data_IF_493058690752
#
_entry.id   IF_493058690752
#
_cell.length_a   1.000
_cell.length_b   1.000
_cell.length_c   1.000
_cell.angle_alpha   90.00
_cell.angle_beta   90.00
_cell.angle_gamma   90.00
#
_symmetry.space_group_name_H-M   'P 1'
#
loop_
_entity.id
_entity.type
_entity.pdbx_description
1 polymer ?
#
# COMPACT_ATOMS: atom_id res chain seq x y z
N UNK A 1 -37.00 -7.18 37.98
CA UNK A 1 -36.17 -8.27 37.61
C UNK A 1 -35.95 -8.94 36.24
N UNK A 2 -37.23 -8.83 35.58
CA UNK A 2 -37.50 -9.65 34.51
C UNK A 2 -36.07 -9.15 33.65
N UNK A 3 -35.91 -7.68 33.48
CA UNK A 3 -34.69 -7.28 32.30
C UNK A 3 -33.66 -7.82 32.45
N UNK A 4 -33.34 -8.23 33.71
CA UNK A 4 -31.90 -8.98 34.12
C UNK A 4 -32.13 -10.43 33.43
N UNK A 5 -33.07 -11.03 33.28
CA UNK A 5 -33.14 -12.27 32.98
C UNK A 5 -32.98 -12.41 31.46
N UNK A 6 -33.98 -11.56 30.95
CA UNK A 6 -33.97 -11.16 29.41
C UNK A 6 -32.78 -11.23 29.14
N UNK A 7 -31.61 -10.58 29.62
CA UNK A 7 -30.29 -10.00 29.09
C UNK A 7 -29.51 -10.91 29.20
N UNK A 8 -29.62 -11.62 30.29
CA UNK A 8 -28.83 -13.07 30.45
C UNK A 8 -29.39 -14.02 29.62
N UNK A 9 -30.29 -14.09 29.12
CA UNK A 9 -30.78 -15.36 28.50
C UNK A 9 -30.28 -14.78 26.43
N UNK A 10 -30.27 -13.79 26.26
CA UNK A 10 -29.57 -13.39 25.28
C UNK A 10 -28.34 -13.71 25.00
N UNK A 11 -27.35 -13.51 26.29
CA UNK A 11 -26.19 -13.74 26.41
C UNK A 11 -26.08 -14.85 26.25
N UNK A 12 -26.98 -16.25 27.07
CA UNK A 12 -26.38 -17.50 26.66
C UNK A 12 -26.89 -17.99 25.37
N UNK A 13 -27.83 -16.96 24.55
CA UNK A 13 -28.03 -17.72 23.14
C UNK A 13 -26.86 -17.46 22.49
N UNK A 14 -26.06 -16.10 22.71
CA UNK A 14 -25.11 -15.98 21.61
C UNK A 14 -24.02 -17.15 22.47
N UNK A 15 -23.63 -17.89 23.49
CA UNK A 15 -22.47 -18.87 23.57
C UNK A 15 -22.34 -19.97 22.36
N UNK A 16 -23.78 -20.28 22.20
CA UNK A 16 -23.78 -21.62 21.04
C UNK A 16 -23.33 -21.15 19.31
N UNK A 17 -23.73 -19.72 19.37
CA UNK A 17 -23.57 -19.39 17.76
C UNK A 17 -21.69 -19.29 17.52
N UNK A 18 -22.30 -19.92 15.80
CA UNK A 18 -20.68 -20.02 15.67
C UNK A 18 -20.13 -18.59 15.55
N UNK A 19 -18.83 -18.73 15.76
CA UNK A 19 -17.81 -17.46 15.93
C UNK A 19 -17.70 -16.87 14.85
N UNK A 20 -17.57 -15.22 14.67
CA UNK A 20 -17.16 -14.51 12.90
C UNK A 20 -15.74 -14.07 13.22
N UNK A 21 -14.55 -14.82 14.32
CA UNK A 21 -13.23 -14.91 13.90
C UNK A 21 -12.46 -15.60 13.23
N UNK A 22 -11.23 -14.71 12.87
CA UNK A 22 -10.81 -15.38 11.62
C UNK A 22 -9.35 -15.86 12.39
N UNK A 23 -8.73 -16.69 12.33
CA UNK A 23 -7.25 -17.45 12.51
C UNK A 23 -5.73 -16.47 12.36
N UNK A 24 -5.79 -15.71 12.29
CA UNK A 24 -4.92 -14.93 11.54
C UNK A 24 -3.74 -14.60 12.27
N UNK A 25 -2.16 -15.68 12.34
CA UNK A 25 -2.05 -15.68 10.39
C UNK A 25 -2.38 -16.34 9.48
N UNK A 26 -3.10 -17.57 10.11
CA UNK A 26 -2.80 -18.96 9.45
C UNK A 26 -4.20 -19.05 8.15
N UNK A 27 -5.32 -17.57 8.34
CA UNK A 27 -6.14 -17.42 7.61
C UNK A 27 -6.06 -16.35 7.25
N UNK A 28 -6.32 -15.97 5.92
CA UNK A 28 -5.86 -15.22 4.85
C UNK A 28 -7.25 -14.12 5.28
N UNK A 29 -7.45 -12.81 4.95
CA UNK A 29 -8.15 -12.25 4.74
C UNK A 29 -8.58 -11.31 3.50
N UNK A 30 -9.96 -11.30 3.10
CA UNK A 30 -10.42 -11.30 1.31
C UNK A 30 -10.51 -9.40 1.67
N UNK A 31 -9.67 -8.98 0.99
CA UNK A 31 -9.72 -7.42 0.59
C UNK A 31 -10.77 -7.00 -0.45
N UNK A 32 -11.49 -6.10 -0.32
CA UNK A 32 -12.22 -5.13 -1.40
C UNK A 32 -10.91 -4.84 -3.05
N UNK A 33 -11.51 -4.80 -3.93
CA UNK A 33 -10.19 -4.88 -5.29
C UNK A 33 -9.56 -3.40 -5.07
N UNK A 34 -10.45 -2.25 -4.58
CA UNK A 34 -9.76 -1.04 -4.34
C UNK A 34 -8.96 -0.79 -2.43
N UNK A 35 -8.84 -1.78 -2.00
CA UNK A 35 -8.04 -1.59 -0.86
C UNK A 35 -6.98 -0.50 -1.19
N UNK A 36 -6.50 -0.01 0.09
CA UNK A 36 -5.01 0.66 -0.18
C UNK A 36 -4.30 0.49 0.77
N UNK A 37 -3.41 -0.15 0.03
CA UNK A 37 -2.49 -1.25 0.82
C UNK A 37 -0.95 -0.53 0.63
N UNK A 38 0.08 -0.83 0.70
CA UNK A 38 1.18 -0.68 0.51
C UNK A 38 1.71 -0.43 -1.43
N UNK A 39 2.66 0.55 -1.61
CA UNK A 39 2.29 0.78 -3.05
C UNK A 39 3.15 -0.14 -3.75
N UNK A 40 3.23 -0.58 -4.69
CA UNK A 40 4.15 -1.01 -5.88
C UNK A 40 4.83 -0.15 -6.77
N UNK A 41 5.97 -0.59 -7.16
CA UNK A 41 6.22 0.63 -7.75
C UNK A 41 7.36 -0.39 -9.22
N UNK A 42 6.56 0.56 -10.34
CA UNK A 42 7.30 -0.18 -11.54
C UNK A 42 8.06 0.67 -12.10
N UNK A 43 9.43 0.31 -12.03
CA UNK A 43 10.35 1.77 -12.23
C UNK A 43 10.75 1.91 -13.82
N UNK A 44 10.46 0.71 -14.59
CA UNK A 44 10.37 0.35 -15.86
C UNK A 44 8.82 1.46 -17.08
N UNK A 45 7.82 1.52 -15.93
CA UNK A 45 6.93 2.26 -16.36
C UNK A 45 7.08 4.12 -16.23
N UNK A 46 7.96 4.73 -15.36
CA UNK A 46 7.71 5.68 -14.59
C UNK A 46 9.12 6.43 -15.60
N UNK A 47 8.05 7.27 -15.94
CA UNK A 47 8.27 8.66 -17.03
C UNK A 47 9.34 9.90 -16.08
N UNK A 48 9.27 9.87 -14.75
CA UNK A 48 10.05 11.04 -14.37
C UNK A 48 9.48 12.36 -14.42
N UNK A 49 7.89 11.95 -14.38
CA UNK A 49 7.25 12.94 -14.11
C UNK A 49 7.00 14.34 -13.22
N UNK A 50 7.00 13.43 -12.07
CA UNK A 50 7.23 13.83 -10.85
C UNK A 50 5.50 14.48 -10.13
N UNK A 51 4.90 13.88 -10.97
CA UNK A 51 3.29 14.58 -10.42
C UNK A 51 2.70 13.90 -9.58
N UNK A 52 2.98 12.61 -8.85
CA UNK A 52 2.97 11.88 -8.00
C UNK A 52 3.31 12.41 -6.47
N UNK A 53 4.87 12.86 -6.64
CA UNK A 53 5.42 13.34 -5.73
C UNK A 53 4.68 15.07 -5.36
N UNK A 54 4.53 15.50 -6.57
CA UNK A 54 3.36 16.88 -6.44
C UNK A 54 2.34 17.08 -5.40
N UNK A 55 1.86 16.03 -6.04
CA UNK A 55 0.39 15.63 -5.34
C UNK A 55 0.02 15.17 -3.91
N UNK A 56 1.40 14.37 -3.27
CA UNK A 56 1.25 14.27 -2.43
C UNK A 56 0.88 14.66 -1.23
N UNK A 57 0.19 15.03 -0.49
CA UNK A 57 -0.90 15.61 0.81
C UNK A 57 0.87 15.75 1.70
N UNK A 58 1.38 15.04 1.93
CA UNK A 58 2.29 14.90 3.05
C UNK A 58 4.31 15.14 2.82
N UNK A 59 3.49 15.36 0.98
CA UNK A 59 5.41 14.95 0.44
C UNK A 59 6.68 13.75 1.21
N UNK A 60 5.99 13.24 1.26
CA UNK A 60 6.38 11.92 1.74
C UNK A 60 7.14 10.69 0.29
N UNK A 61 7.43 11.25 -0.98
CA UNK A 61 7.63 10.82 -2.14
C UNK A 61 9.10 11.64 -2.22
N UNK A 62 10.35 10.78 -2.46
CA UNK A 62 11.33 11.50 -2.52
C UNK A 62 11.54 10.90 -4.29
N UNK A 63 11.58 12.00 -5.77
CA UNK A 63 11.74 11.37 -6.89
C UNK A 63 13.17 11.99 -7.43
N UNK A 64 14.13 11.69 -7.60
CA UNK A 64 14.69 12.03 -8.56
C UNK A 64 15.30 11.07 -9.96
N UNK A 65 15.25 12.27 -11.10
CA UNK A 65 15.96 11.43 -12.20
C UNK A 65 17.53 12.14 -13.01
N UNK A 66 18.18 10.94 -13.22
CA UNK A 66 19.27 11.17 -14.20
C UNK A 66 19.00 11.28 -15.72
N UNK A 67 20.04 12.07 -16.01
CA UNK A 67 20.06 11.59 -17.71
C UNK A 67 20.28 10.92 -18.10
N UNK A 68 20.05 9.74 -18.70
CA UNK A 68 20.21 8.54 -19.99
C UNK A 68 21.25 8.14 -19.85
N UNK A 69 21.91 7.65 -19.69
CA UNK A 69 24.07 6.94 -20.01
C UNK A 69 23.73 6.46 -21.88
N UNK A 70 22.30 5.39 -21.89
CA UNK A 70 21.99 5.41 -23.99
C UNK A 70 21.68 6.51 -24.26
N UNK A 71 22.29 6.54 -25.34
CA UNK A 71 22.58 7.60 -26.36
C UNK A 71 21.49 7.84 -27.36
N UNK A 72 20.90 6.75 -27.21
CA UNK A 72 19.37 6.94 -28.29
C UNK A 72 18.12 6.88 -26.84
N UNK A 73 18.10 6.80 -25.89
CA UNK A 73 16.91 7.41 -25.02
C UNK A 73 17.41 8.94 -24.87
N UNK A 74 16.02 9.20 -25.01
CA UNK A 74 15.61 10.68 -25.33
C UNK A 74 15.45 10.91 -23.98
N UNK A 75 15.55 11.59 -22.76
CA UNK A 75 14.51 11.47 -21.88
C UNK A 75 15.59 11.47 -20.04
N UNK A 76 14.60 11.45 -18.92
CA UNK A 76 15.51 11.53 -17.68
C UNK A 76 15.12 9.98 -17.49
N UNK A 77 15.78 9.11 -17.04
CA UNK A 77 15.18 8.15 -15.91
C UNK A 77 15.62 8.08 -14.58
N UNK A 78 14.87 7.28 -13.93
CA UNK A 78 14.57 7.04 -12.85
C UNK A 78 15.99 6.93 -11.98
N UNK A 79 16.19 7.55 -11.23
CA UNK A 79 17.49 7.37 -10.02
C UNK A 79 17.33 7.05 -8.61
N UNK A 80 16.29 7.75 -7.80
CA UNK A 80 15.91 7.77 -7.03
C UNK A 80 14.01 7.99 -6.65
N UNK A 81 13.83 6.99 -6.00
CA UNK A 81 11.85 6.94 -5.51
C UNK A 81 11.89 5.76 -4.58
N UNK A 82 11.77 6.73 -3.36
CA UNK A 82 11.69 6.69 -1.89
C UNK A 82 10.15 7.11 -1.53
N UNK A 83 9.55 6.15 -0.31
CA UNK A 83 8.55 6.63 -0.65
C UNK A 83 8.88 6.72 1.50
N UNK A 84 8.74 7.51 2.50
CA UNK A 84 8.54 7.55 4.10
C UNK A 84 7.51 6.99 4.33
N UNK A 85 6.85 5.97 4.74
CA UNK A 85 5.82 5.39 5.11
C UNK A 85 5.42 6.00 6.47
N UNK A 86 6.14 6.56 7.51
CA UNK A 86 6.02 7.16 9.07
C UNK A 86 4.85 8.21 8.54
N UNK A 87 5.20 8.79 7.48
CA UNK A 87 3.76 10.12 7.17
C UNK A 87 3.09 9.93 5.98
N UNK A 88 3.29 8.94 5.27
CA UNK A 88 2.23 8.10 4.35
C UNK A 88 0.71 7.91 4.80
N UNK A 89 0.40 8.52 4.23
CA UNK A 89 -1.19 8.75 4.84
C UNK A 89 -2.22 7.48 3.90
N UNK A 90 -1.70 7.00 2.79
CA UNK A 90 -2.01 5.55 2.32
C UNK A 90 -3.38 5.95 1.64
N UNK A 91 -3.43 7.43 0.90
CA UNK A 91 -4.45 7.82 0.17
C UNK A 91 -4.76 7.48 -1.05
N UNK A 92 -3.88 7.08 -1.87
CA UNK A 92 -4.21 6.96 -3.26
C UNK A 92 -4.21 7.73 -4.30
N UNK A 93 -4.07 9.26 -3.84
CA UNK A 93 -3.42 10.33 -5.09
C UNK A 93 -2.56 10.17 -5.97
N UNK A 94 -1.12 9.47 -5.43
CA UNK A 94 -0.30 9.06 -5.91
C UNK A 94 -0.50 8.46 -7.46
N UNK A 95 -1.32 7.08 -6.94
CA UNK A 95 -1.59 6.15 -8.03
C UNK A 95 -2.55 7.05 -9.36
N UNK A 96 -4.03 7.06 -8.70
CA UNK A 96 -5.10 8.10 -9.61
C UNK A 96 -4.03 8.98 -10.47
N UNK A 97 -3.05 9.88 -9.95
CA UNK A 97 -2.42 10.85 -10.85
C UNK A 97 -1.10 10.42 -11.75
N UNK A 98 -0.92 9.05 -11.85
CA UNK A 98 0.00 8.72 -12.50
C UNK A 98 -0.10 8.30 -13.56
N UNK A 99 0.27 9.07 -14.57
CA UNK A 99 -0.34 9.06 -16.38
C UNK A 99 0.28 7.09 -16.44
N UNK A 100 1.25 6.68 -15.76
CA UNK A 100 1.51 5.28 -16.96
C UNK A 100 1.64 4.49 -15.51
N UNK A 101 0.63 4.64 -14.47
CA UNK A 101 0.05 3.35 -13.50
C UNK A 101 1.76 2.73 -13.06
N UNK A 102 3.06 3.82 -13.41
CA UNK A 102 3.81 3.35 -12.66
C UNK A 102 4.02 2.96 -10.93
N UNK A 103 2.87 3.87 -10.17
CA UNK A 103 2.81 3.56 -8.85
C UNK A 103 1.15 2.68 -8.34
N UNK A 104 1.31 1.85 -8.02
CA UNK A 104 -0.10 1.46 -7.80
C UNK A 104 -0.05 1.02 -6.44
N UNK A 105 -1.40 0.87 -5.77
CA UNK A 105 -1.77 0.13 -4.39
C UNK A 105 -1.52 -1.76 -4.51
N UNK A 106 -1.06 -2.05 -3.43
CA UNK A 106 -1.14 -3.68 -3.33
C UNK A 106 -2.22 -3.87 -2.10
N UNK A 107 -2.56 -4.84 -1.94
CA UNK A 107 -3.20 -5.65 -0.95
C UNK A 107 -2.66 -6.02 0.13
N UNK A 108 -1.41 -5.08 0.14
CA UNK A 108 -0.50 -5.89 1.55
C UNK A 108 -0.63 -4.61 1.96
N UNK A 109 -0.44 -4.78 3.58
CA UNK A 109 -1.06 -4.15 5.05
C UNK A 109 -0.06 -4.24 5.85
N UNK A 110 0.78 -5.42 5.88
CA UNK A 110 1.64 -5.66 7.29
C UNK A 110 2.90 -4.83 7.00
N UNK A 111 2.64 -3.26 7.18
CA UNK A 111 3.94 -2.57 7.39
C UNK A 111 4.68 -2.51 8.57
N UNK A 112 4.57 -3.31 9.86
CA UNK A 112 5.08 -3.04 11.01
C UNK A 112 6.30 -3.51 11.26
N UNK A 113 7.11 -2.52 11.57
CA UNK A 113 8.25 -2.66 11.66
C UNK A 113 8.87 -2.14 13.35
N UNK A 114 10.23 -2.49 13.63
CA UNK A 114 10.89 -2.05 15.06
C UNK A 114 11.77 -1.18 14.78
N UNK A 115 12.01 -0.08 14.00
CA UNK A 115 12.66 0.81 13.65
C UNK A 115 11.89 2.03 12.92
N UNK A 116 12.36 3.27 13.27
CA UNK A 116 12.16 3.99 12.23
C UNK A 116 12.34 4.45 10.75
N UNK A 117 13.52 3.55 10.36
CA UNK A 117 14.43 3.73 9.57
C UNK A 117 13.81 3.06 8.52
N UNK A 118 13.25 1.49 8.60
CA UNK A 118 12.67 0.39 8.10
C UNK A 118 11.56 0.83 7.70
N UNK A 119 10.52 1.75 7.92
CA UNK A 119 9.64 2.46 7.57
C UNK A 119 10.15 3.51 6.19
N UNK A 120 11.19 3.76 5.99
CA UNK A 120 11.56 4.73 5.03
C UNK A 120 11.90 3.67 3.55
N UNK A 121 11.09 3.14 2.42
CA UNK A 121 11.18 2.13 1.45
C UNK A 121 11.92 2.74 0.34
N UNK A 122 12.94 2.38 -0.38
CA UNK A 122 13.58 2.54 -1.30
C UNK A 122 12.78 2.37 -2.61
N UNK A 123 13.10 2.26 -4.03
CA UNK A 123 12.91 1.83 -5.30
C UNK A 123 12.87 0.31 -5.50
N UNK A 124 13.72 -0.25 -5.24
CA UNK A 124 14.38 -1.84 -4.41
C UNK A 124 12.99 -2.42 -3.93
N UNK A 125 12.83 -1.69 -3.06
CA UNK A 125 11.69 -2.53 -1.84
C UNK A 125 10.24 -2.52 -2.51
N UNK A 126 9.90 -0.71 -3.44
CA UNK A 126 9.02 -1.13 -3.64
C UNK A 126 8.31 -1.47 -4.98
N UNK A 127 9.51 -1.80 -5.87
CA UNK A 127 9.92 -2.73 -7.24
C UNK A 127 9.52 -4.08 -6.59
N UNK A 128 10.30 -4.77 -5.32
CA UNK A 128 9.54 -6.01 -5.10
C UNK A 128 8.41 -6.05 -4.59
N UNK A 129 7.94 -5.33 -3.82
CA UNK A 129 6.08 -5.53 -3.15
C UNK A 129 5.25 -5.69 -4.24
N UNK A 130 5.82 -6.49 -5.33
CA UNK A 130 4.63 -7.30 -6.63
C UNK A 130 3.86 -7.80 -6.72
N UNK A 131 3.34 -8.38 -5.21
CA UNK A 131 2.28 -9.47 -5.06
C UNK A 131 1.15 -8.85 -4.29
N UNK A 132 0.06 -9.21 -5.10
CA UNK A 132 -1.35 -8.62 -4.56
C UNK A 132 -1.51 -7.55 -5.17
N UNK A 133 -1.00 -7.20 -6.29
CA UNK A 133 -0.96 -5.23 -7.00
C UNK A 133 -1.93 -5.50 -7.76
N UNK A 134 -2.95 -4.23 -7.56
CA UNK A 134 -4.64 -3.93 -7.84
C UNK A 134 -4.56 -3.37 -9.16
N UNK A 135 -4.87 -4.23 -9.94
CA UNK A 135 -5.60 -5.05 -11.09
C UNK A 135 -4.95 -5.96 -11.78
N UNK A 136 -3.79 -7.10 -11.28
CA UNK A 136 -3.14 -8.24 -11.48
C UNK A 136 -2.00 -7.97 -10.88
N UNK A 137 -0.93 -9.06 -10.70
CA UNK A 137 0.24 -9.32 -10.64
C UNK A 137 1.21 -9.33 -11.59
N UNK A 138 2.44 -8.51 -11.40
CA UNK A 138 2.93 -7.69 -12.62
C UNK A 138 3.74 -9.09 -13.05
#
# INVERSE_FOLDING_TARGET
MLGFAKGMAYTFKQLTKKKVTHMYPDQEMVWPERFRGIQHFAPEKCIVCNQCARICPTNCINLIGKKSEDPNKKGKVIDTYDINFEICILCDLCTEVCPTEAIVMTTNFELASYSRDELFKNLEWLDDNNTNVRGGDA
#
